data_IF_094377164756
#
_entry.id   IF_094377164756
#
_cell.length_a   1.000
_cell.length_b   1.000
_cell.length_c   1.000
_cell.angle_alpha   90.00
_cell.angle_beta   90.00
_cell.angle_gamma   90.00
#
_symmetry.space_group_name_H-M   'P 1'
#
loop_
_entity.id
_entity.type
_entity.pdbx_description
1 polymer ?
#
# COMPACT_ATOMS: atom_id res chain seq x y z
N UNK A 1 -15.27 -0.95 6.08
CA UNK A 1 -14.72 -1.99 6.75
C UNK A 1 -15.25 -3.37 6.19
N UNK A 2 -13.68 -3.75 5.45
CA UNK A 2 -14.29 -5.38 5.04
C UNK A 2 -14.86 -5.72 6.08
N UNK A 3 -15.98 -7.04 5.00
CA UNK A 3 -16.58 -7.70 6.05
C UNK A 3 -15.73 -8.88 6.94
N UNK A 4 -15.65 -8.71 7.93
CA UNK A 4 -14.47 -9.78 8.28
C UNK A 4 -15.86 -11.14 8.21
N UNK A 5 -15.29 -12.22 7.58
CA UNK A 5 -16.16 -13.40 7.19
C UNK A 5 -16.03 -13.77 8.18
N UNK A 6 -16.94 -14.54 9.21
CA UNK A 6 -16.73 -15.16 10.58
C UNK A 6 -16.46 -17.00 10.03
N UNK A 7 -15.86 -17.00 8.87
CA UNK A 7 -15.45 -18.47 8.33
C UNK A 7 -14.60 -19.72 9.31
N UNK A 8 -14.15 -18.89 9.71
CA UNK A 8 -13.07 -19.38 11.12
C UNK A 8 -13.08 -18.72 12.82
N UNK A 9 -14.41 -18.85 13.48
CA UNK A 9 -13.89 -18.14 14.29
C UNK A 9 -12.45 -18.84 15.25
N UNK A 10 -11.50 -18.02 15.73
CA UNK A 10 -10.30 -18.53 16.31
C UNK A 10 -10.87 -18.93 17.57
N UNK A 11 -10.16 -19.99 17.92
CA UNK A 11 -10.82 -20.10 19.59
C UNK A 11 -9.60 -19.04 20.51
N UNK A 12 -10.51 -18.58 21.72
CA UNK A 12 -10.21 -17.29 22.26
C UNK A 12 -8.87 -17.21 22.69
N UNK A 13 -7.88 -18.50 23.02
CA UNK A 13 -6.66 -17.99 23.88
C UNK A 13 -6.17 -17.74 22.41
N UNK A 14 -6.40 -18.11 21.24
CA UNK A 14 -5.81 -17.86 19.79
C UNK A 14 -5.82 -16.54 19.15
N UNK A 15 -7.06 -15.45 19.74
CA UNK A 15 -7.40 -14.41 19.35
C UNK A 15 -6.58 -13.13 20.17
N UNK A 16 -6.34 -13.92 21.36
CA UNK A 16 -5.79 -13.22 22.31
C UNK A 16 -3.90 -13.13 22.07
N UNK A 17 -3.59 -14.31 21.48
CA UNK A 17 -2.19 -14.26 21.13
C UNK A 17 -2.08 -13.29 20.45
N UNK A 18 -2.72 -13.68 19.37
CA UNK A 18 -2.64 -12.66 17.81
C UNK A 18 -2.90 -10.72 18.28
N UNK A 19 -4.12 -10.90 19.34
CA UNK A 19 -4.44 -9.26 19.21
C UNK A 19 -2.94 -9.07 19.93
N UNK A 20 -1.94 -9.87 21.00
CA UNK A 20 -0.75 -9.23 21.77
C UNK A 20 0.61 -9.23 20.85
N UNK A 21 0.16 -9.77 19.93
CA UNK A 21 1.63 -9.96 19.15
C UNK A 21 1.54 -8.76 18.38
N UNK A 22 0.41 -8.34 18.01
CA UNK A 22 0.01 -7.08 16.63
C UNK A 22 0.61 -6.18 17.99
N UNK A 23 0.18 -5.81 19.14
CA UNK A 23 0.27 -4.77 20.34
C UNK A 23 2.04 -4.89 20.56
N UNK A 24 2.27 -5.91 20.63
CA UNK A 24 4.06 -6.11 20.53
C UNK A 24 4.71 -5.27 19.37
N UNK A 25 4.15 -5.68 18.45
CA UNK A 25 4.63 -5.09 16.96
C UNK A 25 4.64 -4.01 16.56
N UNK A 26 3.69 -3.29 17.75
CA UNK A 26 2.99 -1.87 17.69
C UNK A 26 4.37 -1.37 18.52
N UNK A 27 4.77 -1.03 19.99
CA UNK A 27 5.74 -1.17 20.37
C UNK A 27 7.45 -1.06 20.14
N UNK A 28 7.34 -2.26 19.23
CA UNK A 28 9.00 -1.96 18.40
C UNK A 28 9.26 -0.85 17.51
N UNK A 29 7.93 -0.22 17.33
CA UNK A 29 8.06 1.09 16.41
C UNK A 29 8.73 2.22 16.99
N UNK A 30 10.33 2.85 16.60
CA UNK A 30 10.91 3.89 17.46
C UNK A 30 10.71 5.22 16.96
N UNK A 31 10.16 5.26 15.17
CA UNK A 31 9.83 6.40 14.84
C UNK A 31 8.98 6.37 13.76
N UNK A 32 8.97 7.78 12.78
CA UNK A 32 7.48 8.03 12.22
C UNK A 32 7.66 7.31 10.68
N UNK A 33 8.53 7.45 10.36
CA UNK A 33 9.16 6.60 8.58
C UNK A 33 8.77 4.98 9.42
N UNK A 34 9.21 4.34 10.07
CA UNK A 34 8.61 3.30 10.69
C UNK A 34 7.46 2.97 10.62
N UNK A 35 6.73 3.63 11.35
CA UNK A 35 5.07 3.45 11.87
C UNK A 35 4.97 3.59 10.34
N UNK A 36 4.55 4.57 9.46
CA UNK A 36 4.27 4.54 8.16
C UNK A 36 3.98 3.71 7.69
N UNK A 37 5.17 2.90 7.66
CA UNK A 37 5.78 1.40 7.06
C UNK A 37 5.01 0.56 7.43
N UNK A 38 5.13 0.11 8.27
CA UNK A 38 3.82 -0.70 9.71
C UNK A 38 2.80 -0.75 8.22
N UNK A 39 2.17 0.69 8.97
CA UNK A 39 0.74 0.87 8.83
C UNK A 39 0.48 1.04 7.29
N UNK A 40 1.83 0.76 6.30
CA UNK A 40 1.28 1.24 4.94
C UNK A 40 1.06 -0.50 4.25
N UNK A 41 1.83 -1.85 5.25
CA UNK A 41 1.80 -2.92 5.10
C UNK A 41 0.55 -3.90 6.11
N UNK A 42 0.17 -2.86 6.60
CA UNK A 42 -0.83 -4.11 7.86
C UNK A 42 -2.42 -3.60 7.15
N UNK A 43 -2.24 -2.15 6.70
CA UNK A 43 -3.16 -1.85 6.53
C UNK A 43 -3.72 -1.36 4.93
N UNK A 44 -4.96 -1.82 4.15
CA UNK A 44 -5.24 -1.25 3.14
C UNK A 44 -5.24 0.64 2.58
N UNK A 45 -4.76 1.38 1.93
CA UNK A 45 -5.00 2.28 1.75
C UNK A 45 -6.58 3.10 1.97
N UNK A 46 -7.46 2.55 1.63
CA UNK A 46 -9.10 3.11 2.09
C UNK A 46 -8.85 2.97 3.84
N UNK A 47 -8.36 2.18 4.35
CA UNK A 47 -8.50 1.93 5.95
C UNK A 47 -7.42 2.43 6.66
N UNK A 48 -6.25 2.91 6.07
CA UNK A 48 -5.12 3.93 6.40
C UNK A 48 -5.86 5.48 6.39
N UNK A 49 -6.54 5.27 5.42
CA UNK A 49 -7.00 6.63 5.20
C UNK A 49 -8.23 6.84 6.65
N UNK A 50 -9.46 6.01 7.27
CA UNK A 50 -10.62 5.94 7.69
C UNK A 50 -9.91 5.83 9.39
N UNK A 51 -8.82 5.08 9.21
CA UNK A 51 -8.32 5.12 10.78
C UNK A 51 -7.59 6.23 10.89
N UNK A 52 -7.31 7.09 10.55
CA UNK A 52 -6.20 9.00 10.47
C UNK A 52 -7.23 9.72 10.22
N UNK A 53 -8.13 9.82 9.43
CA UNK A 53 -9.85 10.74 9.74
C UNK A 53 -10.19 10.00 11.26
N UNK A 54 -10.47 9.18 11.67
CA UNK A 54 -10.86 8.63 13.11
C UNK A 54 -10.40 8.99 14.33
N UNK A 55 -8.86 8.99 14.13
CA UNK A 55 -8.01 9.80 14.86
C UNK A 55 -8.10 11.34 14.68
N UNK A 56 -8.21 11.51 13.91
CA UNK A 56 -8.21 13.46 13.72
C UNK A 56 -9.60 13.69 14.14
N UNK A 57 -10.74 12.81 14.22
CA UNK A 57 -12.08 13.24 14.46
C UNK A 57 -11.56 13.13 16.15
N UNK A 58 -11.73 12.69 16.57
CA UNK A 58 -10.96 12.03 18.27
C UNK A 58 -10.93 13.18 18.72
N UNK A 59 -9.17 13.55 18.09
CA UNK A 59 -8.69 14.52 18.30
C UNK A 59 -9.67 15.68 18.71
N UNK A 60 -10.22 15.98 17.61
CA UNK A 60 -11.04 17.46 17.39
C UNK A 60 -12.41 17.39 18.83
N UNK A 61 -12.69 16.15 18.79
CA UNK A 61 -13.72 15.90 19.64
C UNK A 61 -13.28 16.29 21.47
N UNK A 62 -11.76 15.30 21.91
CA UNK A 62 -11.21 16.41 22.85
C UNK A 62 -10.48 17.33 22.68
N UNK A 63 -10.64 17.99 22.01
CA UNK A 63 -10.83 19.71 21.90
C UNK A 63 -11.44 20.17 22.08
N UNK A 64 -13.07 20.00 22.15
CA UNK A 64 -14.35 20.54 22.12
C UNK A 64 -14.60 21.38 21.02
N UNK A 65 -14.14 20.97 19.45
CA UNK A 65 -14.71 21.28 18.56
C UNK A 65 -15.88 20.69 18.35
N UNK A 66 -16.78 21.68 17.58
CA UNK A 66 -18.08 21.45 17.26
C UNK A 66 -18.83 20.70 16.15
N UNK A 67 -19.43 19.38 15.97
CA UNK A 67 -19.60 18.33 14.69
C UNK A 67 -19.86 19.43 13.63
N UNK A 68 -19.71 20.42 13.37
CA UNK A 68 -19.93 21.10 12.06
C UNK A 68 -18.09 21.71 11.08
N UNK A 69 -17.83 22.12 12.52
CA UNK A 69 -16.38 22.44 12.35
C UNK A 69 -15.39 21.47 11.74
N UNK A 70 -15.52 19.92 12.65
CA UNK A 70 -15.25 18.34 12.39
C UNK A 70 -15.67 18.32 10.82
N UNK A 71 -16.70 18.06 10.41
CA UNK A 71 -17.53 17.78 9.47
C UNK A 71 -16.68 18.46 8.33
N UNK A 72 -17.24 20.04 8.21
CA UNK A 72 -16.36 21.04 7.11
C UNK A 72 -14.76 20.70 6.88
N UNK A 73 -13.77 20.77 8.07
CA UNK A 73 -12.52 20.06 7.89
C UNK A 73 -12.44 18.78 7.45
N UNK A 74 -12.82 17.59 7.97
CA UNK A 74 -12.22 16.34 7.48
C UNK A 74 -13.36 15.63 6.52
N UNK A 75 -14.22 16.59 6.13
CA UNK A 75 -14.98 15.95 5.10
C UNK A 75 -15.63 14.72 5.26
N UNK A 76 -16.49 14.50 6.45
CA UNK A 76 -17.09 12.95 7.00
C UNK A 76 -18.12 13.41 7.50
N UNK A 77 -18.95 12.11 7.55
CA UNK A 77 -20.65 12.65 7.56
C UNK A 77 -20.80 12.22 9.10
N UNK A 78 -21.94 13.28 9.61
CA UNK A 78 -22.13 13.33 11.15
C UNK A 78 -22.43 12.18 12.09
N UNK A 79 -23.16 11.47 10.70
CA UNK A 79 -22.81 9.81 11.45
C UNK A 79 -21.57 9.23 12.02
N UNK A 80 -20.69 9.46 11.12
CA UNK A 80 -19.31 8.99 11.17
C UNK A 80 -18.65 9.99 12.49
N UNK A 81 -18.86 10.97 13.08
CA UNK A 81 -18.53 11.78 13.92
C UNK A 81 -18.84 11.24 15.01
N UNK A 82 -21.00 11.33 15.39
CA UNK A 82 -21.57 10.56 16.58
C UNK A 82 -20.78 8.94 16.81
N UNK A 83 -20.34 7.92 15.74
CA UNK A 83 -20.14 6.85 16.15
C UNK A 83 -18.91 6.92 16.68
N UNK A 84 -17.81 7.87 15.94
CA UNK A 84 -16.05 7.88 17.07
C UNK A 84 -16.43 8.67 18.78
N UNK A 85 -17.60 9.47 18.69
CA UNK A 85 -17.60 9.88 19.92
C UNK A 85 -18.09 8.92 21.16
N UNK A 86 -19.23 8.26 20.49
CA UNK A 86 -19.60 7.02 21.20
C UNK A 86 -18.48 6.07 21.82
N UNK A 87 -17.62 5.72 21.09
CA UNK A 87 -16.65 4.75 21.40
C UNK A 87 -15.61 5.17 22.21
N UNK A 88 -15.45 6.63 21.73
CA UNK A 88 -14.10 7.56 22.70
C UNK A 88 -14.82 7.93 23.91
N UNK A 89 -16.34 7.81 24.31
CA UNK A 89 -16.88 7.63 25.68
C UNK A 89 -16.61 6.38 26.34
N UNK A 90 -16.68 5.39 25.04
CA UNK A 90 -16.86 4.04 26.43
C UNK A 90 -15.23 3.31 26.06
N UNK A 91 -14.74 3.63 25.47
CA UNK A 91 -13.35 3.24 25.31
C UNK A 91 -12.11 3.40 24.88
N UNK A 92 -12.00 5.33 25.23
CA UNK A 92 -11.46 6.24 24.45
C UNK A 92 -10.14 6.62 25.42
N UNK A 93 -9.73 5.26 26.51
CA UNK A 93 -8.58 6.03 27.47
C UNK A 93 -6.95 5.85 27.15
N UNK A 94 -7.20 4.93 25.84
CA UNK A 94 -5.77 4.59 25.53
C UNK A 94 -5.60 6.25 24.38
N UNK A 95 -6.21 6.41 23.77
CA UNK A 95 -6.24 7.57 23.08
C UNK A 95 -6.39 9.04 23.70
N UNK A 96 -6.81 9.09 24.52
CA UNK A 96 -6.88 9.92 25.65
C UNK A 96 -5.37 9.84 26.45
N UNK A 97 -4.82 9.39 26.77
CA UNK A 97 -3.74 8.78 26.97
C UNK A 97 -2.67 9.54 26.11
N UNK A 98 -2.90 9.09 24.87
CA UNK A 98 -1.63 9.58 24.07
C UNK A 98 -1.82 10.83 23.61
N UNK A 99 -3.00 11.37 23.63
CA UNK A 99 -3.57 13.25 23.68
C UNK A 99 -2.36 13.60 25.08
N UNK A 100 -2.87 13.47 26.01
CA UNK A 100 -2.37 13.81 27.46
C UNK A 100 -0.53 13.53 27.29
N UNK A 101 -0.09 12.76 26.57
CA UNK A 101 1.21 12.28 25.99
C UNK A 101 2.25 13.32 25.08
N UNK A 102 1.70 13.92 24.20
CA UNK A 102 1.99 15.15 23.77
C UNK A 102 0.96 15.26 22.37
N UNK A 103 -0.17 14.58 21.87
CA UNK A 103 -0.85 14.63 20.62
C UNK A 103 -1.40 15.93 20.82
N UNK A 104 -1.81 16.52 22.07
CA UNK A 104 -2.59 17.62 22.56
C UNK A 104 -1.61 18.70 22.82
N UNK A 105 -0.68 19.18 22.54
CA UNK A 105 0.33 19.95 23.00
C UNK A 105 0.88 20.19 20.82
N UNK A 106 -0.11 20.84 20.41
CA UNK A 106 0.21 22.11 19.36
C UNK A 106 0.41 20.85 18.06
N UNK A 107 0.46 21.48 16.87
CA UNK A 107 1.01 20.91 15.67
C UNK A 107 2.15 20.26 15.68
N UNK A 108 2.28 19.12 15.73
CA UNK A 108 3.39 18.44 15.24
C UNK A 108 3.69 19.08 13.85
N UNK A 109 4.79 19.79 13.48
CA UNK A 109 4.89 19.80 12.40
C UNK A 109 5.05 18.55 11.27
N UNK A 110 3.99 18.49 10.87
CA UNK A 110 4.21 16.95 10.17
C UNK A 110 5.14 17.77 8.74
N UNK A 111 6.46 16.87 8.93
CA UNK A 111 7.38 17.42 8.05
C UNK A 111 6.58 17.14 6.89
N UNK A 112 6.46 18.08 6.03
CA UNK A 112 5.83 17.52 4.24
C UNK A 112 6.39 16.43 3.42
N UNK A 113 5.81 15.26 3.99
CA UNK A 113 6.06 14.29 3.28
C UNK A 113 6.16 14.29 2.15
N UNK A 114 7.47 14.16 2.24
CA UNK A 114 8.52 13.69 1.32
C UNK A 114 8.10 12.43 1.13
N UNK A 115 7.35 11.65 -0.05
CA UNK A 115 6.97 10.87 -0.55
C UNK A 115 8.11 10.04 -0.59
N UNK A 116 8.80 8.76 -0.45
CA UNK A 116 9.75 7.99 -0.60
C UNK A 116 9.53 7.68 -2.82
N UNK A 117 10.95 7.86 -3.35
CA UNK A 117 10.65 8.07 -4.88
C UNK A 117 10.00 6.50 -5.40
N UNK A 118 10.00 5.83 -4.47
CA UNK A 118 8.99 4.80 -5.15
C UNK A 118 7.01 4.80 -4.36
N UNK A 119 7.06 6.23 -3.49
CA UNK A 119 5.30 6.37 -3.08
C UNK A 119 4.90 6.31 -4.62
N UNK A 120 5.48 6.73 -5.89
CA UNK A 120 4.24 6.44 -6.93
C UNK A 120 4.27 5.02 -6.72
N UNK A 121 4.43 3.80 -6.38
CA UNK A 121 4.46 2.56 -6.32
C UNK A 121 3.45 2.69 -4.72
N UNK A 122 3.96 3.42 -3.52
CA UNK A 122 3.06 3.01 -2.54
C UNK A 122 1.94 3.67 -2.32
N UNK A 123 1.67 4.87 -3.43
CA UNK A 123 0.50 5.07 -3.32
C UNK A 123 -0.45 5.15 -4.63
N UNK A 124 0.05 4.52 -5.66
CA UNK A 124 0.23 4.07 -7.17
C UNK A 124 -0.55 2.74 -7.21
N UNK A 125 -1.72 3.12 -7.53
CA UNK A 125 -2.81 2.14 -7.85
C UNK A 125 -1.83 0.91 -8.63
N UNK A 126 -2.32 -0.12 -8.24
CA UNK A 126 -2.02 -1.61 -9.26
C UNK A 126 -1.01 -2.26 -8.43
N UNK A 127 0.14 -1.69 -7.71
CA UNK A 127 1.08 -2.69 -6.59
C UNK A 127 0.34 -3.67 -5.57
N UNK A 128 -0.66 -2.93 -4.93
CA UNK A 128 -0.61 -3.89 -3.78
C UNK A 128 -2.19 -4.34 -3.92
N UNK A 129 -2.52 -4.28 -5.06
CA UNK A 129 -3.95 -5.47 -5.90
C UNK A 129 -3.24 -6.23 -6.44
N UNK A 130 -2.00 -6.61 -7.01
CA UNK A 130 -1.35 -7.65 -7.43
C UNK A 130 -1.30 -8.53 -6.29
N UNK A 131 -0.57 -8.04 -5.00
CA UNK A 131 0.18 -8.37 -3.91
C UNK A 131 -0.79 -9.50 -3.58
N UNK A 132 -2.33 -9.11 -3.29
CA UNK A 132 -3.46 -9.46 -2.77
C UNK A 132 -4.64 -10.36 -3.29
N UNK A 133 -4.52 -9.84 -4.82
CA UNK A 133 -5.53 -10.33 -5.64
C UNK A 133 -4.38 -11.26 -6.67
N UNK A 134 -3.57 -12.09 -6.61
CA UNK A 134 -2.85 -12.58 -7.61
C UNK A 134 -3.33 -13.16 -8.88
N UNK A 135 -4.66 -13.90 -8.69
CA UNK A 135 -5.16 -14.45 -9.31
C UNK A 135 -6.14 -13.51 -10.75
N UNK A 136 -6.29 -12.18 -9.91
CA UNK A 136 -6.78 -10.97 -10.61
C UNK A 136 -6.15 -10.66 -11.79
N UNK A 137 -4.90 -10.93 -11.73
CA UNK A 137 -3.55 -10.25 -12.46
C UNK A 137 -3.11 -11.26 -13.45
N UNK A 138 -3.48 -12.93 -13.05
CA UNK A 138 -2.88 -13.98 -13.90
C UNK A 138 -2.79 -13.31 -15.47
N UNK A 139 -3.85 -13.03 -16.02
CA UNK A 139 -3.35 -12.41 -17.69
C UNK A 139 -2.63 -11.50 -18.30
N UNK A 140 -2.65 -10.68 -17.03
CA UNK A 140 -1.58 -9.83 -17.23
C UNK A 140 -0.06 -9.93 -17.11
N UNK A 141 -0.06 -11.35 -16.08
CA UNK A 141 1.59 -11.55 -15.75
C UNK A 141 1.98 -12.91 -17.03
N UNK A 142 0.73 -13.30 -17.03
CA UNK A 142 1.10 -14.33 -18.88
C UNK A 142 1.48 -13.84 -19.83
N UNK A 143 0.99 -12.54 -19.92
CA UNK A 143 0.92 -11.56 -21.11
C UNK A 143 2.77 -11.03 -21.13
N UNK A 144 3.03 -10.56 -19.91
CA UNK A 144 4.36 -9.83 -19.23
C UNK A 144 5.68 -10.91 -19.49
N UNK A 145 5.12 -12.34 -19.26
CA UNK A 145 6.27 -13.02 -19.84
C UNK A 145 6.03 -13.60 -21.62
N UNK A 146 4.88 -13.50 -21.64
CA UNK A 146 4.86 -14.18 -23.16
C UNK A 146 5.77 -12.56 -24.11
N UNK A 147 5.60 -11.63 -23.24
CA UNK A 147 6.37 -9.88 -24.10
C UNK A 147 7.95 -10.41 -23.64
N UNK A 148 8.09 -10.81 -22.45
CA UNK A 148 9.39 -10.98 -22.43
C UNK A 148 10.36 -11.63 -22.94
N UNK A 149 9.15 -12.81 -23.19
CA UNK A 149 9.72 -14.08 -23.89
C UNK A 149 9.78 -13.95 -25.27
N UNK A 150 8.83 -12.59 -26.21
CA UNK A 150 8.84 -12.84 -27.27
C UNK A 150 10.25 -12.34 -27.96
N UNK A 151 10.52 -12.97 -29.50
CA UNK A 151 11.39 -12.64 -30.32
C UNK A 151 10.74 -11.28 -31.45
N UNK A 152 11.98 -11.17 -32.20
CA UNK A 152 11.80 -9.41 -32.58
C UNK A 152 10.59 -9.30 -33.51
N UNK A 153 10.36 -10.58 -34.32
CA UNK A 153 9.17 -11.26 -35.38
C UNK A 153 7.89 -10.32 -34.72
N UNK A 154 8.02 -11.92 -33.40
CA UNK A 154 6.54 -11.85 -32.34
C UNK A 154 6.41 -10.09 -32.26
N UNK A 155 6.91 -9.50 -31.43
CA UNK A 155 6.98 -8.26 -30.97
C UNK A 155 6.38 -7.39 -31.33
N UNK A 156 6.97 -7.11 -33.28
CA UNK A 156 6.71 -6.59 -34.09
C UNK A 156 5.10 -6.56 -34.52
N UNK A 157 4.43 -8.08 -34.38
CA UNK A 157 3.21 -8.67 -34.90
C UNK A 157 2.14 -7.95 -33.59
N UNK A 158 2.68 -8.25 -32.62
CA UNK A 158 1.92 -7.72 -30.90
C UNK A 158 1.68 -6.20 -31.24
N UNK A 159 2.79 -5.06 -31.79
CA UNK A 159 2.65 -3.90 -31.40
C UNK A 159 1.68 -3.35 -32.66
N UNK A 160 1.16 -4.57 -33.82
CA UNK A 160 0.54 -3.65 -34.74
C UNK A 160 -0.61 -4.45 -34.20
N UNK A 161 -0.94 -5.55 -33.62
CA UNK A 161 -2.23 -5.65 -32.90
C UNK A 161 -3.09 -4.65 -31.93
N UNK A 162 -2.16 -4.31 -31.15
CA UNK A 162 -2.06 -2.65 -30.06
C UNK A 162 -2.25 -1.78 -31.03
N UNK A 163 -1.88 -1.63 -31.81
CA UNK A 163 -2.46 -0.34 -32.50
C UNK A 163 -3.80 -0.69 -33.25
N UNK A 164 -4.34 -1.52 -34.02
CA UNK A 164 -5.63 -2.34 -34.27
C UNK A 164 -6.58 -1.75 -33.21
N UNK A 165 -5.82 -2.43 -32.21
CA UNK A 165 -7.03 -2.55 -30.85
C UNK A 165 -7.04 -0.99 -30.10
N UNK A 166 -5.96 -0.35 -30.16
CA UNK A 166 -6.21 1.09 -29.78
C UNK A 166 -7.15 1.70 -30.36
N UNK A 167 -7.04 1.52 -32.13
CA UNK A 167 -8.06 2.44 -32.89
C UNK A 167 -9.90 1.72 -32.97
N UNK A 168 -9.69 1.07 -32.03
CA UNK A 168 -10.98 0.18 -32.21
C UNK A 168 -11.79 0.48 -31.54
N UNK A 169 -10.91 1.44 -29.98
CA UNK A 169 -11.77 2.12 -28.53
C UNK A 169 -12.20 0.93 -27.87
N UNK A 170 -12.26 -0.66 -27.83
CA UNK A 170 -12.29 -1.54 -26.89
C UNK A 170 -10.81 -1.83 -26.15
N UNK A 171 -11.05 -1.06 -25.08
CA UNK A 171 -9.99 -1.36 -23.80
C UNK A 171 -9.59 -0.48 -23.49
N UNK A 172 -8.66 -0.72 -22.23
CA UNK A 172 -8.40 -0.20 -20.75
C UNK A 172 -6.91 1.14 -21.57
N UNK A 173 -6.73 2.06 -21.75
CA UNK A 173 -5.91 3.14 -22.35
C UNK A 173 -4.10 3.08 -21.25
N UNK A 174 -5.12 3.08 -19.82
CA UNK A 174 -3.55 2.44 -19.28
C UNK A 174 -2.99 0.94 -19.66
N UNK A 175 -3.23 0.19 -19.95
CA UNK A 175 -2.98 -1.14 -20.14
C UNK A 175 -2.20 -0.90 -21.26
N UNK A 176 -2.49 -0.58 -22.31
CA UNK A 176 -1.88 -0.56 -23.89
C UNK A 176 -0.71 0.75 -23.49
N UNK A 177 -0.99 1.53 -22.67
CA UNK A 177 0.37 2.53 -22.45
C UNK A 177 1.86 1.78 -21.65
N UNK A 178 1.46 0.88 -20.85
CA UNK A 178 2.03 -0.29 -20.01
C UNK A 178 2.93 -1.31 -20.67
N UNK A 179 1.92 -1.71 -21.80
CA UNK A 179 2.82 -2.80 -22.66
C UNK A 179 3.52 -2.65 -23.71
N UNK A 180 3.15 -1.25 -24.32
CA UNK A 180 4.09 -0.57 -25.05
C UNK A 180 5.06 0.17 -24.50
N UNK A 181 5.21 0.57 -23.63
CA UNK A 181 6.64 1.19 -22.80
C UNK A 181 7.14 0.06 -22.36
N UNK A 182 6.73 -1.14 -22.03
CA UNK A 182 7.44 -2.61 -21.60
C UNK A 182 8.10 -2.87 -22.99
N UNK A 183 7.27 -3.16 -24.36
CA UNK A 183 8.14 -3.16 -25.55
C UNK A 183 8.90 -2.18 -25.95
N UNK A 184 9.15 -1.13 -25.57
CA UNK A 184 9.76 0.29 -26.01
C UNK A 184 11.37 0.62 -25.32
N UNK A 185 10.90 0.02 -23.76
CA UNK A 185 12.34 0.30 -23.26
C UNK A 185 13.46 -1.08 -23.35
N UNK A 186 12.85 -2.36 -23.86
CA UNK A 186 14.03 -3.08 -24.39
C UNK A 186 14.92 -2.62 -25.56
N UNK A 187 14.98 -1.37 -25.85
CA UNK A 187 15.77 -1.41 -27.20
C UNK A 187 16.83 -0.86 -26.54
N UNK A 188 17.18 -0.33 -25.18
CA UNK A 188 18.19 0.13 -24.81
C UNK A 188 18.63 -0.94 -24.06
N UNK A 189 19.21 -1.60 -23.92
CA UNK A 189 20.03 -2.49 -22.97
C UNK A 189 19.38 -4.11 -22.92
N UNK A 190 19.82 -5.25 -23.73
CA UNK A 190 19.96 -6.75 -22.99
C UNK A 190 21.40 -6.96 -22.21
N UNK A 191 21.35 -6.64 -20.61
CA UNK A 191 22.33 -7.23 -20.17
C UNK A 191 21.41 -8.56 -20.05
N UNK A 192 22.15 -9.82 -20.84
CA UNK A 192 21.63 -11.11 -20.60
C UNK A 192 21.60 -11.84 -19.20
N UNK A 193 20.83 -12.29 -18.95
CA UNK A 193 20.78 -12.97 -17.40
C UNK A 193 22.17 -13.84 -17.23
N UNK A 194 22.40 -14.24 -17.71
CA UNK A 194 23.60 -15.17 -18.48
C UNK A 194 25.05 -14.92 -18.07
N UNK A 195 25.12 -13.05 -17.99
CA UNK A 195 25.99 -12.31 -17.07
C UNK A 195 26.28 -12.42 -15.96
N UNK A 196 25.34 -11.90 -15.05
CA UNK A 196 24.58 -11.96 -13.96
C UNK A 196 24.86 -12.98 -13.18
N UNK A 197 24.50 -14.15 -13.69
CA UNK A 197 24.76 -15.61 -12.76
C UNK A 197 26.41 -15.83 -13.04
N UNK A 198 26.99 -15.12 -14.14
CA UNK A 198 28.59 -15.71 -14.20
C UNK A 198 29.16 -14.75 -13.46
N UNK A 199 28.43 -13.13 -13.12
CA UNK A 199 29.17 -12.32 -12.13
C UNK A 199 29.07 -12.68 -10.77
N UNK A 200 28.08 -13.27 -10.30
CA UNK A 200 27.82 -14.14 -9.21
C UNK A 200 28.39 -15.27 -8.74
N UNK A 201 28.95 -15.52 -9.73
CA UNK A 201 29.94 -16.93 -9.61
C UNK A 201 31.02 -17.02 -9.40
N UNK A 202 31.83 -15.61 -10.10
CA UNK A 202 33.29 -15.37 -9.98
C UNK A 202 33.27 -14.11 -8.66
N UNK A 203 32.39 -13.63 -7.98
CA UNK A 203 32.23 -13.66 -6.73
C UNK A 203 32.64 -14.29 -5.71
N UNK A 204 32.32 -15.79 -5.71
CA UNK A 204 32.14 -16.61 -4.28
C UNK A 204 33.09 -17.75 -4.66
N UNK A 205 34.18 -17.29 -5.41
CA UNK A 205 35.62 -17.92 -6.23
C UNK A 205 36.98 -16.95 -5.53
N UNK A 206 36.55 -16.09 -5.39
CA UNK A 206 37.70 -14.27 -4.98
C UNK A 206 37.61 -14.83 -2.93
N UNK A 207 36.36 -15.36 -2.42
CA UNK A 207 35.95 -15.37 -0.83
C UNK A 207 36.84 -16.61 -0.19
N UNK A 208 37.29 -17.21 -1.16
CA UNK A 208 37.47 -18.86 -0.05
C UNK A 208 38.76 -19.39 -0.83
N UNK A 209 40.31 -19.19 -0.30
CA UNK A 209 41.53 -19.78 0.04
C UNK A 209 42.48 -19.02 0.93
N UNK A 210 43.44 -19.25 1.97
CA UNK A 210 43.25 -18.74 3.15
C UNK A 210 44.36 -17.56 3.37
#
# INVERSE_FOLDING_TARGET
MAKFTPRQKLEKEAQQRVLLELCQSMVMVKNLKESARVLGDLLSEPELRMVAKRLQIAKQLLKGKKYEQIRQELKVSQQTIARVNLWLQQAGEGLRMVMARGLAKEDMAVPLWQPPAHAGEMWGSWAHLKRRYPLYFWPQGILEEIARAANNRQRKRMLETLKILRGSGKGKREVFRYLEALFRVERTSPRKPQQLEKEMQLGKVKQKVP
#
